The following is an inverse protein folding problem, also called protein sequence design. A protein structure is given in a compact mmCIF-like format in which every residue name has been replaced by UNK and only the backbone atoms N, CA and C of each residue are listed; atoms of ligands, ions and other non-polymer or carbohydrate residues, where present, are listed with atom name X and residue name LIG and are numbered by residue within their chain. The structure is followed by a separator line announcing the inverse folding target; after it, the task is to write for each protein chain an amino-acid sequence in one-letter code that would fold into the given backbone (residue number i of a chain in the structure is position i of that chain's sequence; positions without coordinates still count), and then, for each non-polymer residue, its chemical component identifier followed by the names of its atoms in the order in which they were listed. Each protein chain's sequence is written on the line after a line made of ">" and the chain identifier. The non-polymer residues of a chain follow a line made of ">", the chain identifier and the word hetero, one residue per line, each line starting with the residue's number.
data_IF_244493767688
#
_entry.id   IF_244493767688
#
_cell.length_a   1.000
_cell.length_b   1.000
_cell.length_c   1.000
_cell.angle_alpha   90.00
_cell.angle_beta   90.00
_cell.angle_gamma   90.00
#
_symmetry.space_group_name_H-M   'P 1'
#
loop_
_entity.id
_entity.type
_entity.pdbx_description
1 polymer ?
#
# COMPACT_ATOMS: atom_id res chain seq x y z
N UNK A 1 -21.83 5.08 -68.87
CA UNK A 1 -20.79 5.48 -67.93
C UNK A 1 -22.03 5.00 -66.12
N UNK A 2 -22.22 4.52 -65.70
CA UNK A 2 -23.22 3.92 -64.51
C UNK A 2 -22.23 4.79 -63.45
N UNK A 3 -22.38 5.43 -62.19
CA UNK A 3 -22.45 5.87 -61.10
C UNK A 3 -23.22 4.95 -59.79
N UNK A 4 -22.28 4.23 -59.41
CA UNK A 4 -22.84 3.33 -58.43
C UNK A 4 -22.56 4.23 -57.29
N UNK A 5 -23.25 5.16 -56.86
CA UNK A 5 -23.11 5.64 -55.57
C UNK A 5 -23.45 5.02 -53.95
N UNK A 6 -22.30 4.17 -53.55
CA UNK A 6 -21.72 3.73 -52.78
C UNK A 6 -22.57 4.46 -51.60
N UNK A 7 -23.76 3.93 -50.94
CA UNK A 7 -24.29 4.38 -49.67
C UNK A 7 -23.91 4.17 -48.43
N UNK A 8 -22.55 4.55 -48.18
CA UNK A 8 -22.04 4.02 -47.18
C UNK A 8 -23.39 4.29 -45.97
N UNK A 9 -23.74 3.18 -45.63
CA UNK A 9 -24.65 3.05 -44.37
C UNK A 9 -24.03 3.80 -42.85
N UNK A 10 -24.36 5.33 -42.67
CA UNK A 10 -23.94 5.90 -41.41
C UNK A 10 -24.29 5.09 -40.15
N UNK A 11 -24.94 3.79 -40.21
CA UNK A 11 -24.86 2.81 -38.71
C UNK A 11 -23.97 2.16 -39.01
N UNK A 12 -23.59 1.38 -40.09
CA UNK A 12 -22.32 0.65 -39.97
C UNK A 12 -20.97 1.32 -39.77
N UNK A 13 -20.88 2.74 -40.10
CA UNK A 13 -19.73 3.28 -39.54
C UNK A 13 -19.56 3.56 -38.31
N UNK A 14 -20.54 3.80 -37.70
CA UNK A 14 -20.47 4.44 -36.28
C UNK A 14 -20.44 2.49 -35.63
N UNK A 15 -21.16 1.78 -35.71
CA UNK A 15 -20.75 0.46 -35.64
C UNK A 15 -18.85 0.01 -35.27
N UNK A 16 -18.06 0.44 -36.61
CA UNK A 16 -16.73 0.19 -36.73
C UNK A 16 -16.08 1.05 -36.01
N UNK A 17 -16.61 2.41 -36.02
CA UNK A 17 -15.60 3.54 -35.06
C UNK A 17 -15.54 3.10 -33.33
N UNK A 18 -17.14 2.66 -32.91
CA UNK A 18 -17.60 2.12 -31.85
C UNK A 18 -16.68 0.52 -31.63
N UNK A 19 -16.45 -0.28 -32.23
CA UNK A 19 -15.36 -1.58 -31.88
C UNK A 19 -14.37 -1.08 -32.09
N UNK A 20 -13.48 0.09 -33.01
CA UNK A 20 -11.95 0.34 -33.46
C UNK A 20 -11.77 0.93 -31.69
N UNK A 21 -12.45 2.07 -31.10
CA UNK A 21 -12.84 2.41 -30.13
C UNK A 21 -12.26 1.46 -28.84
N UNK A 22 -13.29 0.80 -28.49
CA UNK A 22 -13.13 -0.12 -27.85
C UNK A 22 -12.12 -1.57 -27.98
N UNK A 23 -11.59 -1.47 -29.34
CA UNK A 23 -10.32 -2.63 -29.61
C UNK A 23 -9.33 -1.48 -29.25
N UNK A 24 -9.02 -0.11 -28.95
CA UNK A 24 -8.21 0.31 -28.29
C UNK A 24 -8.24 0.63 -26.73
N UNK A 25 -9.29 1.05 -26.91
CA UNK A 25 -9.14 0.62 -24.95
C UNK A 25 -8.90 -0.25 -24.37
N UNK A 26 -9.29 -1.47 -25.27
CA UNK A 26 -9.06 -3.14 -24.11
C UNK A 26 -7.70 -3.17 -24.34
N UNK A 27 -7.22 -2.56 -25.47
CA UNK A 27 -5.94 -2.60 -25.75
C UNK A 27 -4.72 -2.12 -24.49
N UNK A 28 -5.65 -0.77 -24.26
CA UNK A 28 -4.84 0.18 -23.22
C UNK A 28 -4.76 -0.05 -22.15
N UNK A 29 -6.10 -0.77 -21.60
CA UNK A 29 -6.43 -1.71 -20.49
C UNK A 29 -5.21 -2.99 -20.32
N UNK A 30 -4.88 -3.63 -21.25
CA UNK A 30 -4.48 -4.82 -21.02
C UNK A 30 -2.84 -4.27 -21.22
N UNK A 31 -2.32 -3.24 -21.34
CA UNK A 31 -0.92 -2.78 -21.09
C UNK A 31 -0.74 -2.27 -19.41
N UNK A 32 -1.86 -1.81 -19.34
CA UNK A 32 -1.98 -1.04 -17.58
C UNK A 32 -2.62 -2.56 -17.01
N UNK A 33 -2.63 -3.32 -17.46
CA UNK A 33 -2.90 -4.54 -16.48
C UNK A 33 -1.54 -5.42 -16.24
N UNK A 34 -1.09 -5.65 -17.57
CA UNK A 34 0.30 -6.24 -17.39
C UNK A 34 1.33 -5.87 -16.77
N UNK A 35 1.36 -4.58 -16.85
CA UNK A 35 2.53 -3.43 -16.57
C UNK A 35 2.23 -3.64 -14.89
N UNK A 36 1.06 -3.45 -14.18
CA UNK A 36 0.39 -3.66 -12.94
C UNK A 36 0.86 -4.69 -12.41
N UNK A 37 0.42 -5.70 -13.12
CA UNK A 37 0.35 -7.46 -12.04
C UNK A 37 2.30 -7.71 -12.66
N UNK A 38 2.63 -7.64 -13.55
CA UNK A 38 4.17 -7.37 -13.82
C UNK A 38 4.60 -7.35 -12.06
N UNK A 39 4.28 -5.84 -12.18
CA UNK A 39 5.18 -5.29 -10.77
C UNK A 39 4.70 -5.47 -9.47
N UNK A 40 3.50 -6.02 -9.06
CA UNK A 40 3.00 -6.58 -7.86
C UNK A 40 3.85 -7.77 -8.55
N UNK A 41 4.05 -8.78 -9.09
CA UNK A 41 4.19 -9.74 -8.96
C UNK A 41 5.70 -10.04 -8.53
N UNK A 42 6.35 -9.20 -8.93
CA UNK A 42 7.76 -9.03 -9.10
C UNK A 42 8.31 -8.45 -7.67
N UNK A 43 7.65 -7.42 -7.12
CA UNK A 43 7.18 -7.03 -5.83
C UNK A 43 7.51 -8.35 -4.50
N UNK A 44 6.06 -9.00 -5.25
CA UNK A 44 5.24 -9.88 -3.66
C UNK A 44 6.00 -11.18 -4.08
N UNK A 45 6.83 -11.57 -5.37
CA UNK A 45 7.89 -12.99 -5.28
C UNK A 45 8.57 -12.97 -4.07
N UNK A 46 7.94 -14.40 -3.05
CA UNK A 46 8.69 -14.36 -1.89
C UNK A 46 9.75 -15.83 -2.34
N UNK A 47 9.94 -16.01 -3.51
CA UNK A 47 10.49 -17.34 -3.33
C UNK A 47 12.50 -16.69 -3.80
N UNK A 48 12.92 -17.26 -2.72
CA UNK A 48 14.76 -16.98 -2.43
C UNK A 48 15.61 -17.04 -3.61
N UNK A 49 14.84 -18.18 -4.34
CA UNK A 49 16.29 -18.32 -5.41
C UNK A 49 15.51 -17.51 -6.54
N UNK A 50 14.51 -16.61 -6.91
CA UNK A 50 14.17 -15.74 -8.12
C UNK A 50 15.06 -14.43 -8.13
N UNK A 51 15.37 -14.16 -8.90
CA UNK A 51 16.04 -12.84 -9.10
C UNK A 51 14.82 -11.70 -8.75
N UNK A 52 13.96 -12.11 -8.92
CA UNK A 52 12.70 -11.02 -7.92
C UNK A 52 12.63 -11.13 -6.77
N UNK A 53 12.74 -12.39 -6.01
CA UNK A 53 13.12 -12.19 -4.32
C UNK A 53 14.37 -10.91 -4.11
N UNK A 54 15.25 -10.81 -5.15
CA UNK A 54 16.37 -10.09 -4.23
C UNK A 54 16.49 -8.49 -4.64
N UNK A 55 15.16 -8.48 -5.80
CA UNK A 55 14.89 -7.11 -6.26
C UNK A 55 14.18 -6.40 -5.31
N UNK A 56 13.15 -7.26 -4.67
CA UNK A 56 12.09 -6.57 -3.40
C UNK A 56 12.69 -6.44 -2.35
N UNK A 57 13.49 -7.29 -2.06
CA UNK A 57 14.33 -7.09 -0.60
C UNK A 57 15.18 -5.96 -0.56
N UNK A 58 15.97 -5.75 -1.87
CA UNK A 58 16.56 -4.10 -2.11
C UNK A 58 15.66 -3.29 -1.80
N UNK A 59 14.45 -3.00 -2.39
CA UNK A 59 13.43 -2.06 -2.27
C UNK A 59 13.21 -1.75 -1.25
N UNK A 60 12.86 -2.98 -0.26
CA UNK A 60 12.26 -3.00 0.78
C UNK A 60 13.52 -2.43 1.67
N UNK A 61 14.53 -2.69 1.81
CA UNK A 61 15.84 -2.05 2.58
C UNK A 61 15.98 -0.86 2.25
N UNK A 62 16.01 -0.19 1.07
CA UNK A 62 15.93 1.06 0.38
C UNK A 62 14.94 1.78 1.06
N UNK A 63 13.93 1.54 1.38
CA UNK A 63 12.66 2.15 1.96
C UNK A 63 12.63 2.17 3.25
N UNK A 64 13.04 1.68 3.78
CA UNK A 64 13.17 0.95 5.14
C UNK A 64 14.52 1.84 6.23
N UNK A 65 15.56 2.25 4.72
CA UNK A 65 17.03 2.75 5.32
C UNK A 65 16.49 4.31 4.93
N UNK A 66 16.06 4.95 4.35
CA UNK A 66 15.58 6.33 4.33
C UNK A 66 14.44 6.66 5.31
N UNK A 67 13.76 5.57 5.92
CA UNK A 67 12.67 6.31 7.09
C UNK A 67 13.99 6.25 8.11
N UNK A 68 14.60 4.99 8.32
CA UNK A 68 15.55 5.33 9.26
C UNK A 68 16.03 6.50 9.39
N UNK A 69 16.78 6.92 8.30
CA UNK A 69 18.03 8.19 8.63
C UNK A 69 17.19 9.28 8.43
N UNK A 70 15.34 9.41 7.90
CA UNK A 70 14.68 10.43 8.66
C UNK A 70 14.65 10.71 10.22
N UNK A 71 14.06 9.29 10.74
CA UNK A 71 13.78 9.28 11.92
C UNK A 71 15.09 9.51 13.06
N UNK A 72 16.25 9.33 12.52
CA UNK A 72 17.79 9.26 13.31
C UNK A 72 17.94 10.82 13.17
N UNK A 73 17.89 11.53 11.84
CA UNK A 73 17.89 12.65 11.73
C UNK A 73 19.38 13.01 10.85
N UNK A 74 20.16 11.78 10.66
CA UNK A 74 21.28 11.26 9.81
C UNK A 74 21.09 12.43 8.70
N UNK A 75 20.44 13.20 7.97
CA UNK A 75 20.49 14.01 6.61
C UNK A 75 20.31 15.37 7.45
N UNK A 76 20.22 15.63 8.47
CA UNK A 76 20.21 17.31 9.28
C UNK A 76 21.16 18.32 8.62
N UNK A 77 20.97 18.87 7.75
CA UNK A 77 21.80 19.76 7.59
C UNK A 77 22.26 21.02 8.06
N UNK A 78 21.53 20.90 9.27
CA UNK A 78 21.62 22.20 10.48
C UNK A 78 21.27 21.40 11.81
N UNK A 79 22.13 21.69 12.82
CA UNK A 79 21.85 21.29 14.09
C UNK A 79 20.27 21.29 14.40
N UNK A 80 19.49 22.48 14.59
CA UNK A 80 18.34 22.87 14.97
C UNK A 80 17.01 22.01 13.74
N UNK A 81 17.44 21.79 12.74
CA UNK A 81 16.47 21.51 11.95
C UNK A 81 16.29 19.80 12.39
N UNK A 82 15.64 19.66 13.60
CA UNK A 82 15.04 18.09 13.24
C UNK A 82 13.45 17.66 12.96
N UNK A 83 13.42 16.29 12.77
CA UNK A 83 11.85 16.16 11.92
C UNK A 83 10.92 15.81 13.55
N UNK A 84 9.73 16.54 13.55
CA UNK A 84 9.22 16.23 14.39
C UNK A 84 7.99 15.06 14.56
N UNK A 85 7.53 14.93 13.17
CA UNK A 85 6.89 14.24 12.52
C UNK A 85 7.29 13.29 11.30
N UNK A 86 6.95 12.69 10.80
CA UNK A 86 7.37 11.54 9.51
C UNK A 86 5.97 10.86 9.28
N UNK A 87 5.69 11.56 7.72
CA UNK A 87 4.54 10.68 7.10
C UNK A 87 4.55 9.52 6.03
N UNK A 88 4.58 8.77 5.88
CA UNK A 88 4.94 7.70 4.99
C UNK A 88 3.83 7.70 4.33
N UNK A 89 3.65 8.03 3.28
CA UNK A 89 2.94 7.88 2.07
C UNK A 89 3.06 7.50 0.78
N UNK A 90 2.31 6.33 0.39
CA UNK A 90 2.38 5.38 -1.10
C UNK A 90 1.71 5.47 -1.98
N UNK A 91 1.37 5.32 -3.46
CA UNK A 91 0.47 5.78 -4.27
C UNK A 91 0.57 4.00 -4.97
N UNK A 92 -0.23 3.63 -5.12
CA UNK A 92 -0.32 2.14 -6.18
C UNK A 92 0.86 1.24 -5.32
N UNK A 93 1.37 0.73 -6.22
CA UNK A 93 2.81 -0.44 -5.78
C UNK A 93 3.57 0.00 -4.55
N UNK A 94 3.66 1.46 -4.15
CA UNK A 94 4.30 2.15 -3.57
C UNK A 94 3.50 2.39 -1.82
N UNK A 95 2.30 2.11 -1.86
CA UNK A 95 1.59 1.91 -0.79
C UNK A 95 1.94 0.81 0.15
N UNK A 96 1.88 -0.16 -0.93
CA UNK A 96 2.52 -1.90 -0.56
C UNK A 96 3.95 -1.83 0.18
N UNK A 97 5.02 -1.12 -0.60
CA UNK A 97 6.19 -1.15 0.02
C UNK A 97 6.04 -0.19 1.52
N UNK A 98 5.10 1.09 1.34
CA UNK A 98 5.07 1.90 2.53
C UNK A 98 4.95 1.40 3.64
N UNK A 99 3.60 0.20 3.49
CA UNK A 99 3.40 -0.90 4.65
C UNK A 99 4.15 -1.83 5.22
N UNK A 100 4.96 -2.62 4.10
CA UNK A 100 5.74 -3.67 4.65
C UNK A 100 6.96 -2.81 4.99
N UNK A 101 7.38 -1.38 4.43
CA UNK A 101 8.28 -0.86 5.32
C UNK A 101 7.80 -0.38 7.04
N UNK A 102 6.65 0.30 7.18
CA UNK A 102 6.38 -0.30 8.36
C UNK A 102 6.28 -1.06 9.33
N UNK A 103 6.10 -2.43 8.84
CA UNK A 103 6.12 -3.82 9.18
C UNK A 103 7.57 -3.60 9.70
N UNK A 104 8.45 -3.76 8.56
CA UNK A 104 9.76 -3.67 8.95
C UNK A 104 10.69 -2.85 9.77
N UNK A 105 10.09 -1.74 10.01
CA UNK A 105 10.55 -1.13 11.39
C UNK A 105 10.11 -2.03 12.84
N UNK A 106 8.72 -2.30 12.84
CA UNK A 106 8.37 -2.93 13.87
C UNK A 106 9.55 -4.33 13.86
N UNK A 107 9.52 -5.18 13.36
CA UNK A 107 10.56 -6.17 12.79
C UNK A 107 11.65 -6.11 13.55
N UNK A 108 12.07 -4.63 13.57
CA UNK A 108 13.67 -4.66 13.41
C UNK A 108 14.10 -3.38 15.26
N UNK A 109 12.41 -3.44 15.58
CA UNK A 109 12.59 -3.18 16.67
C UNK A 109 12.01 -4.19 17.76
N UNK A 110 11.57 -4.75 17.52
CA UNK A 110 10.84 -6.29 18.25
C UNK A 110 12.15 -7.34 18.44
N UNK A 111 12.92 -7.34 17.33
CA UNK A 111 14.71 -8.40 17.21
C UNK A 111 15.65 -7.88 18.28
N UNK A 112 15.31 -6.67 18.68
CA UNK A 112 16.43 -6.25 20.30
C UNK A 112 15.35 -6.69 21.48
N UNK A 113 14.25 -6.96 21.91
CA UNK A 113 13.79 -6.84 22.83
C UNK A 113 14.17 -8.33 23.41
N UNK A 114 13.88 -9.61 22.50
CA UNK A 114 14.33 -10.92 22.43
C UNK A 114 15.52 -11.47 22.40
N UNK A 115 16.92 -10.67 22.18
CA UNK A 115 18.16 -10.75 22.02
C UNK A 115 19.05 -10.62 23.35
N UNK A 116 17.80 -10.61 24.28
CA UNK A 116 19.07 -11.22 25.77
C UNK A 116 19.60 -12.36 25.72
N UNK A 117 20.34 -12.91 25.53
CA UNK A 117 21.27 -13.79 25.50
C UNK A 117 22.80 -13.77 24.44
N UNK A 118 23.53 -12.89 25.14
CA UNK A 118 24.60 -13.61 25.07
C UNK A 118 25.51 -12.86 23.96
N UNK A 119 25.24 -11.69 23.12
CA UNK A 119 25.49 -10.85 21.98
C UNK A 119 25.35 -9.38 22.34
N UNK A 120 26.62 -8.78 22.12
CA UNK A 120 27.01 -7.23 22.19
C UNK A 120 25.19 -6.66 21.15
N UNK A 121 24.78 -5.69 21.74
CA UNK A 121 23.44 -5.35 20.95
C UNK A 121 24.47 -4.32 19.71
N UNK A 122 24.14 -4.94 18.51
CA UNK A 122 23.98 -4.03 17.49
C UNK A 122 23.50 -2.76 17.51
N UNK A 123 23.80 -1.82 17.03
CA UNK A 123 23.67 -0.41 17.35
C UNK A 123 22.40 -0.65 17.08
N UNK A 124 21.22 -0.19 18.32
CA UNK A 124 19.94 -0.55 17.77
C UNK A 124 19.47 0.49 16.71
N UNK A 125 19.19 -0.07 15.67
CA UNK A 125 18.36 0.71 13.79
C UNK A 125 17.90 1.48 14.51
N UNK A 126 16.65 1.16 15.25
CA UNK A 126 14.88 1.80 15.84
C UNK A 126 14.88 1.50 17.03
N UNK A 127 14.39 2.98 18.04
CA UNK A 127 14.03 2.56 19.24
C UNK A 127 12.74 3.22 19.14
N UNK A 128 11.51 2.63 20.52
CA UNK A 128 10.51 3.74 19.86
C UNK A 128 10.19 5.15 20.34
N UNK A 129 11.44 5.66 20.05
CA UNK A 129 10.71 7.45 20.13
C UNK A 129 11.02 7.82 18.57
N UNK A 130 12.12 6.71 18.22
CA UNK A 130 12.25 6.78 16.99
C UNK A 130 10.73 6.72 15.93
N UNK A 131 9.81 5.25 16.57
CA UNK A 131 8.87 4.97 16.03
C UNK A 131 7.35 6.59 16.36
N UNK A 132 7.59 6.71 17.16
CA UNK A 132 6.86 7.60 18.05
C UNK A 132 6.72 9.26 17.25
N UNK A 133 7.39 9.50 16.40
CA UNK A 133 8.01 10.32 15.45
C UNK A 133 7.04 9.99 13.92
N UNK A 134 7.07 8.71 13.81
CA UNK A 134 6.20 8.08 12.92
C UNK A 134 4.40 9.10 12.72
N UNK A 135 4.13 9.79 12.14
CA UNK A 135 2.31 10.13 12.92
C UNK A 135 1.69 9.67 11.84
N UNK A 136 1.49 9.11 10.59
CA UNK A 136 0.74 8.68 9.42
C UNK A 136 1.31 7.82 8.64
N UNK A 137 0.37 7.10 7.93
CA UNK A 137 0.73 6.53 6.61
C UNK A 137 -0.70 6.61 5.94
N UNK A 138 -0.13 6.88 4.42
CA UNK A 138 -1.15 7.78 3.78
C UNK A 138 -1.29 6.54 2.63
N UNK A 139 -2.03 5.94 2.11
CA UNK A 139 -2.16 5.32 0.85
C UNK A 139 -3.25 5.66 0.09
N UNK A 140 -2.67 5.54 -1.01
CA UNK A 140 -3.98 6.03 -2.22
C UNK A 140 -3.88 4.87 -3.77
N UNK A 141 -4.96 5.09 -3.92
CA UNK A 141 -4.87 4.12 -5.37
C UNK A 141 -4.15 2.38 -5.41
N UNK A 142 -4.11 2.06 -3.91
CA UNK A 142 -3.45 1.16 -3.24
C UNK A 142 -4.55 -0.64 -3.40
N UNK A 143 -3.44 -1.30 -3.86
CA UNK A 143 -3.64 -2.61 -4.26
C UNK A 143 -3.52 -3.27 -2.99
N UNK A 144 -3.49 -3.38 -1.66
CA UNK A 144 -2.84 -3.60 -0.64
C UNK A 144 -3.64 -5.35 -0.46
N UNK A 145 -5.38 -4.93 -0.62
CA UNK A 145 -6.61 -6.02 -0.18
C UNK A 145 -5.73 -6.91 -1.36
N UNK A 146 -5.54 -6.48 -2.67
CA UNK A 146 -5.39 -7.46 -3.68
C UNK A 146 -4.34 -8.01 -3.69
N UNK A 147 -2.93 -7.66 -3.15
CA UNK A 147 -1.77 -7.97 -3.07
C UNK A 147 -2.25 -9.05 -1.78
N UNK A 148 -2.64 -9.05 -0.92
CA UNK A 148 -3.32 -9.37 0.04
C UNK A 148 -3.98 -11.03 -0.43
N UNK A 149 -4.75 -10.90 -0.66
CA UNK A 149 -5.69 -12.06 -1.50
C UNK A 149 -4.97 -12.95 -2.38
N UNK A 150 -4.46 -12.56 -3.02
CA UNK A 150 -3.71 -13.22 -4.79
C UNK A 150 -2.49 -13.98 -3.92
N UNK A 151 -2.04 -13.17 -3.47
CA UNK A 151 -0.17 -13.24 -2.95
C UNK A 151 0.08 -13.79 -1.80
N UNK A 152 -0.70 -13.59 -0.83
CA UNK A 152 -0.48 -13.73 0.85
C UNK A 152 -1.41 -15.13 1.31
N UNK A 153 -2.65 -14.86 0.85
CA UNK A 153 -3.70 -15.49 1.62
C UNK A 153 -3.63 -16.88 0.74
N UNK A 154 -4.33 -17.05 -1.00
CA UNK A 154 -4.14 -17.64 -1.69
C UNK A 154 -2.58 -18.78 -1.97
N UNK A 155 -1.99 -19.40 -0.41
CA UNK A 155 -0.65 -20.02 -1.02
C UNK A 155 -0.94 -21.41 -0.83
N UNK A 156 -0.31 -22.21 -1.84
CA UNK A 156 -0.30 -23.57 -2.19
C UNK A 156 -0.37 -24.44 -0.93
N UNK A 157 -0.94 -25.35 -0.40
CA UNK A 157 -0.98 -25.79 1.11
C UNK A 157 0.49 -26.39 1.20
N UNK A 158 1.38 -26.90 0.58
CA UNK A 158 3.04 -26.82 0.62
C UNK A 158 3.90 -26.16 1.21
N UNK A 159 3.45 -24.18 0.81
CA UNK A 159 3.60 -23.82 0.96
C UNK A 159 2.99 -22.63 2.69
N UNK A 160 1.87 -23.51 3.90
CA UNK A 160 1.50 -22.69 4.41
C UNK A 160 2.64 -22.33 5.44
N UNK A 161 3.08 -22.82 6.32
CA UNK A 161 4.51 -22.11 7.13
C UNK A 161 5.08 -21.14 6.39
N UNK A 162 5.24 -20.61 5.10
CA UNK A 162 5.88 -19.62 4.37
C UNK A 162 4.48 -18.56 4.53
N UNK A 163 3.50 -18.88 4.07
CA UNK A 163 2.51 -17.68 4.26
C UNK A 163 2.02 -17.27 5.78
N UNK A 164 2.22 -18.25 6.36
CA UNK A 164 1.76 -18.28 8.18
C UNK A 164 3.37 -16.95 8.57
N UNK A 165 3.96 -17.16 8.13
CA UNK A 165 5.24 -16.74 8.23
C UNK A 165 5.43 -15.27 7.82
N UNK A 166 4.90 -15.32 6.97
CA UNK A 166 5.00 -13.74 6.01
C UNK A 166 3.38 -13.08 6.89
N UNK A 167 2.26 -14.05 6.89
CA UNK A 167 1.38 -13.13 7.05
C UNK A 167 2.15 -12.09 8.95
N UNK A 168 2.87 -12.94 9.97
CA UNK A 168 2.98 -12.61 10.96
C UNK A 168 4.12 -11.83 10.58
N UNK A 169 5.10 -11.74 9.96
CA UNK A 169 6.32 -10.33 9.60
C UNK A 169 5.20 -9.12 9.33
N UNK A 170 3.98 -9.53 8.73
CA UNK A 170 3.34 -8.25 8.20
C UNK A 170 1.92 -7.79 8.64
N UNK A 171 1.80 -8.03 9.88
CA UNK A 171 0.62 -8.23 11.02
C UNK A 171 0.40 -6.43 11.21
N UNK A 172 0.65 -5.27 10.85
CA UNK A 172 0.35 -4.39 10.60
C UNK A 172 -0.70 -3.99 10.66
N UNK A 173 -1.74 -3.56 11.90
CA UNK A 173 -3.52 -3.54 11.64
C UNK A 173 -4.03 -4.35 10.56
N UNK A 174 -3.71 -5.33 10.02
CA UNK A 174 -4.56 -6.85 9.69
C UNK A 174 -5.11 -7.18 10.12
N UNK A 175 -6.73 -7.63 9.96
CA UNK A 175 -7.49 -8.51 10.82
C UNK A 175 -6.89 -9.82 10.78
N UNK A 176 -7.29 -10.68 11.76
CA UNK A 176 -6.61 -12.31 12.21
C UNK A 176 -7.77 -12.98 10.39
N UNK A 177 -6.76 -13.16 10.32
CA UNK A 177 -7.13 -14.45 8.86
C UNK A 177 -8.10 -15.65 9.43
N UNK A 178 -9.48 -15.90 8.71
CA UNK A 178 -9.88 -16.96 9.34
C UNK A 178 -9.53 -18.39 9.10
N UNK A 179 -8.26 -18.36 8.23
CA UNK A 179 -7.63 -19.53 7.89
C UNK A 179 -6.85 -19.88 8.83
N UNK A 180 -6.99 -20.72 10.33
CA UNK A 180 -6.12 -21.23 11.05
C UNK A 180 -4.99 -22.59 10.18
N UNK A 181 -3.59 -21.70 9.97
CA UNK A 181 -2.80 -22.84 9.41
C UNK A 181 -2.64 -24.39 10.73
N UNK A 182 -3.78 -23.99 11.74
CA UNK A 182 -3.74 -25.52 12.11
C UNK A 182 -2.47 -26.16 13.58
N UNK A 183 -1.36 -25.41 12.88
CA UNK A 183 0.09 -26.14 14.16
C UNK A 183 1.05 -25.25 14.73
N UNK A 184 1.05 -24.00 14.49
CA UNK A 184 2.22 -23.27 14.99
C UNK A 184 1.30 -21.03 14.99
N UNK A 185 1.46 -21.50 16.47
CA UNK A 185 1.09 -20.29 17.22
C UNK A 185 2.30 -19.50 17.44
N UNK A 186 3.24 -18.53 16.28
CA UNK A 186 3.82 -17.67 16.46
C UNK A 186 3.44 -16.18 17.25
N UNK A 187 4.34 -16.58 18.32
CA UNK A 187 4.02 -15.24 19.15
C UNK A 187 3.99 -14.01 18.42
N UNK A 188 3.04 -13.62 18.64
CA UNK A 188 2.91 -11.72 17.52
C UNK A 188 4.22 -10.90 18.11
N UNK A 189 4.71 -10.36 16.80
CA UNK A 189 4.92 -9.37 17.35
C UNK A 189 4.40 -7.96 17.91
N UNK A 190 4.97 -7.29 18.78
CA UNK A 190 4.61 -5.62 19.67
C UNK A 190 4.03 -5.04 18.29
N UNK A 191 2.90 -4.99 18.05
CA UNK A 191 2.60 -3.90 17.12
C UNK A 191 2.54 -2.73 17.80
N UNK A 192 2.35 -2.78 19.33
CA UNK A 192 1.87 -1.12 19.89
C UNK A 192 2.98 -0.36 19.36
N UNK A 193 4.10 -0.69 19.04
CA UNK A 193 4.90 0.78 18.59
C UNK A 193 4.36 1.60 17.60
N UNK A 194 3.69 1.35 16.85
CA UNK A 194 2.66 1.79 16.29
C UNK A 194 1.28 2.45 16.01
N UNK A 195 0.96 2.42 17.23
CA UNK A 195 -0.58 2.38 17.66
C UNK A 195 -0.55 3.74 17.71
N UNK A 196 -0.12 4.71 17.25
CA UNK A 196 -0.22 6.27 17.30
C UNK A 196 -0.09 6.71 16.08
N UNK A 197 0.07 5.32 14.85
CA UNK A 197 0.46 6.01 13.53
C UNK A 197 -1.12 5.89 13.08
N UNK A 198 -1.62 7.47 12.26
CA UNK A 198 -2.77 7.68 11.99
C UNK A 198 -2.50 6.99 10.54
N UNK A 199 -4.06 6.31 9.67
CA UNK A 199 -3.21 5.45 8.56
C UNK A 199 -5.04 6.00 8.02
N UNK A 200 -4.53 6.99 6.79
CA UNK A 200 -5.73 7.09 5.49
C UNK A 200 -5.58 6.35 4.57
N UNK A 201 -6.59 5.57 3.96
CA UNK A 201 -6.82 5.25 2.63
C UNK A 201 -7.64 6.29 1.79
N UNK A 202 -7.34 6.65 0.41
CA UNK A 202 -8.23 6.89 -0.17
C UNK A 202 -8.24 5.86 -1.76
N UNK A 203 -9.16 5.70 -2.12
CA UNK A 203 -9.69 4.83 -3.03
C UNK A 203 -10.93 5.03 -4.05
N UNK A 204 -10.74 4.45 -5.33
CA UNK A 204 -12.25 4.91 -5.90
C UNK A 204 -12.25 3.53 -6.59
N UNK A 205 -13.87 2.81 -7.26
CA UNK A 205 -14.62 2.37 -7.78
C UNK A 205 -13.84 2.24 -9.46
N UNK A 206 -13.78 3.24 -9.52
CA UNK A 206 -13.30 3.28 -10.84
C UNK A 206 -11.76 3.22 -10.97
N UNK A 207 -10.78 3.41 -10.28
CA UNK A 207 -9.65 2.72 -10.56
C UNK A 207 -8.88 0.97 -10.07
N UNK A 208 -8.91 0.89 -11.17
CA UNK A 208 -8.66 -1.05 -11.23
C UNK A 208 -7.81 -1.73 -10.12
N UNK A 209 -6.92 -0.49 -9.68
CA UNK A 209 -5.72 -0.68 -8.87
C UNK A 209 -5.96 -0.96 -7.36
N UNK A 210 -7.23 -0.02 -7.02
CA UNK A 210 -7.27 0.86 -5.74
C UNK A 210 -8.04 -0.47 -4.61
N UNK A 211 -7.96 -0.05 -3.64
CA UNK A 211 -8.95 -1.50 -2.93
C UNK A 211 -9.54 -0.30 -1.67
N UNK A 212 -10.48 -0.44 -1.23
CA UNK A 212 -10.67 -0.06 0.59
C UNK A 212 -10.30 -0.51 1.23
N UNK A 213 -9.36 -1.73 1.58
CA UNK A 213 -8.36 -1.90 2.66
C UNK A 213 -9.02 -3.24 3.62
N UNK A 214 -10.39 -3.44 2.93
CA UNK A 214 -11.04 -4.30 3.90
C UNK A 214 -9.95 -5.45 4.92
N UNK A 215 -8.81 -5.64 4.77
CA UNK A 215 -8.35 -6.66 4.76
C UNK A 215 -7.37 -6.05 6.81
N UNK A 216 -7.86 -4.85 6.56
CA UNK A 216 -7.03 -4.08 7.63
C UNK A 216 -8.12 -3.23 8.37
N UNK A 217 -7.84 -2.86 9.74
CA UNK A 217 -8.23 -2.29 10.82
C UNK A 217 -7.52 -0.95 11.01
N UNK A 218 -8.28 -0.42 12.14
CA UNK A 218 -7.82 1.06 12.68
C UNK A 218 -7.27 1.71 11.39
N UNK A 219 -8.17 2.28 10.15
CA UNK A 219 -7.55 2.97 8.91
C UNK A 219 -8.71 3.69 8.79
N UNK A 220 -8.89 5.31 8.39
CA UNK A 220 -9.77 6.29 7.84
C UNK A 220 -9.98 5.84 6.53
N UNK A 221 -10.94 5.76 5.73
CA UNK A 221 -10.93 4.92 4.48
C UNK A 221 -12.31 5.87 3.67
N UNK A 222 -11.73 7.32 2.44
CA UNK A 222 -12.39 7.67 1.47
C UNK A 222 -12.66 7.62 0.22
N UNK A 223 -13.64 7.60 0.12
CA UNK A 223 -14.09 6.79 -1.70
C UNK A 223 -13.96 8.15 -2.04
N UNK A 224 -13.52 7.81 -3.48
CA UNK A 224 -13.21 9.32 -4.68
C UNK A 224 -14.24 8.69 -5.63
N UNK A 225 -15.06 9.84 -6.16
CA UNK A 225 -15.59 9.57 -7.23
C UNK A 225 -14.89 9.76 -9.10
N UNK A 226 -14.42 9.20 -9.39
CA UNK A 226 -13.59 9.49 -10.71
C UNK A 226 -14.62 8.77 -11.90
N UNK A 227 -14.43 9.86 -13.29
CA UNK A 227 -15.44 9.30 -13.81
C UNK A 227 -14.78 8.03 -14.84
N UNK A 228 -13.81 8.07 -15.06
CA UNK A 228 -13.15 7.36 -16.22
C UNK A 228 -11.95 6.78 -15.51
N UNK A 229 -12.29 5.12 -15.92
CA UNK A 229 -11.66 4.30 -15.44
C UNK A 229 -9.87 4.44 -15.76
N UNK A 230 -8.84 3.32 -15.24
CA UNK A 230 -7.29 3.68 -15.64
C UNK A 230 -6.62 5.17 -15.23
N UNK A 231 -7.72 6.18 -15.78
CA UNK A 231 -7.07 8.09 -15.65
C UNK A 231 -7.74 7.94 -13.62
N UNK A 232 -8.62 7.15 -13.18
CA UNK A 232 -8.69 7.64 -12.08
C UNK A 232 -7.57 6.86 -11.39
N UNK A 233 -6.85 6.10 -11.71
CA UNK A 233 -5.77 6.11 -11.07
C UNK A 233 -5.13 7.10 -10.67
N UNK A 234 -4.57 8.35 -11.56
CA UNK A 234 -3.53 9.22 -11.54
C UNK A 234 -4.09 10.22 -11.03
N UNK A 235 -5.90 10.29 -10.71
CA UNK A 235 -6.31 11.89 -10.55
C UNK A 235 -6.44 11.86 -9.20
N UNK A 236 -6.19 10.83 -7.85
CA UNK A 236 -5.48 11.45 -6.85
C UNK A 236 -4.77 12.81 -6.75
N UNK A 237 -3.58 12.64 -7.44
CA UNK A 237 -2.40 13.60 -7.45
C UNK A 237 -3.10 15.37 -7.98
N UNK A 238 -3.97 15.19 -9.15
CA UNK A 238 -4.57 16.65 -9.30
C UNK A 238 -5.97 16.97 -8.21
N UNK A 239 -6.10 15.93 -8.01
CA UNK A 239 -7.86 16.21 -6.47
C UNK A 239 -7.50 17.12 -5.85
N UNK A 240 -7.84 18.22 -5.24
CA UNK A 240 -7.45 18.77 -4.25
C UNK A 240 -7.83 18.68 -2.71
N UNK A 241 -9.14 18.02 -3.03
CA UNK A 241 -10.44 17.17 -1.52
C UNK A 241 -9.09 15.95 -1.34
N UNK A 242 -8.31 15.35 -1.85
CA UNK A 242 -7.59 14.29 -1.71
C UNK A 242 -6.64 14.89 -0.52
N UNK A 243 -6.10 15.90 -1.37
CA UNK A 243 -5.02 16.98 0.48
C UNK A 243 -5.43 17.13 0.98
N UNK A 244 -6.79 17.47 0.91
CA UNK A 244 -7.42 18.00 2.53
C UNK A 244 -7.66 16.93 3.27
N UNK A 245 -8.19 15.92 2.10
CA UNK A 245 -8.21 14.33 3.33
C UNK A 245 -7.04 14.22 4.34
N UNK A 246 -6.05 14.07 3.90
CA UNK A 246 -4.73 13.74 4.41
C UNK A 246 -4.12 15.14 5.40
N UNK A 247 -4.19 16.17 4.67
CA UNK A 247 -3.33 17.23 5.22
C UNK A 247 -4.20 17.76 6.63
N UNK A 248 -5.20 17.84 6.54
CA UNK A 248 -5.69 18.36 7.96
C UNK A 248 -5.56 17.66 9.17
N UNK A 249 -5.58 16.16 8.74
CA UNK A 249 -5.61 15.26 10.15
C UNK A 249 -4.09 14.99 10.43
N UNK A 250 -3.30 14.86 9.46
CA UNK A 250 -1.58 14.79 9.34
C UNK A 250 -1.21 15.80 10.43
N UNK A 251 -0.97 16.98 9.77
CA UNK A 251 -0.27 18.22 9.76
C UNK A 251 -1.01 18.97 11.08
N UNK A 252 -2.77 19.09 11.00
CA UNK A 252 -3.24 20.16 12.53
C UNK A 252 -3.54 19.10 13.52
N UNK A 253 -3.05 17.84 13.78
CA UNK A 253 -3.43 17.07 15.08
C UNK A 253 -4.57 16.88 15.43
N UNK A 254 -5.66 16.72 15.26
CA UNK A 254 -6.84 17.12 15.69
C UNK A 254 -7.17 15.44 15.94
N UNK A 255 -7.16 14.57 16.61
CA UNK A 255 -7.71 13.31 16.22
C UNK A 255 -9.33 13.32 16.75
N UNK A 256 -9.79 14.14 17.79
CA UNK A 256 -10.68 14.14 18.32
C UNK A 256 -12.08 14.41 17.17
N UNK A 257 -11.52 15.30 16.10
CA UNK A 257 -12.37 16.11 14.83
C UNK A 257 -12.73 14.71 13.95
N UNK A 258 -11.75 13.71 13.62
CA UNK A 258 -11.91 12.51 12.94
C UNK A 258 -12.35 11.95 13.42
N UNK A 259 -12.70 11.13 14.57
CA UNK A 259 -13.50 10.70 15.57
C UNK A 259 -14.97 10.70 15.43
N UNK A 260 -15.36 11.84 15.42
CA UNK A 260 -16.52 12.62 15.30
C UNK A 260 -17.35 12.58 14.34
N UNK A 261 -16.42 13.02 12.93
CA UNK A 261 -16.90 13.27 11.69
C UNK A 261 -16.84 11.30 11.29
N UNK A 262 -15.82 10.89 11.82
CA UNK A 262 -16.02 9.17 11.24
C UNK A 262 -17.88 8.49 11.92
N UNK A 263 -18.11 8.71 13.17
CA UNK A 263 -19.47 8.93 13.55
C UNK A 263 -20.20 9.09 12.81
N UNK A 264 -20.25 10.60 12.51
CA UNK A 264 -21.90 11.49 11.65
C UNK A 264 -21.50 10.63 10.58
N UNK A 265 -20.75 10.20 10.05
CA UNK A 265 -20.91 9.64 8.36
C UNK A 265 -21.24 8.16 8.28
N UNK A 266 -21.62 7.33 9.47
CA UNK A 266 -22.16 6.21 9.36
C UNK A 266 -24.29 6.36 9.42
N UNK A 267 -24.87 7.89 9.35
CA UNK A 267 -26.22 7.56 9.34
C UNK A 267 -26.64 7.93 7.58
#
# INVERSE_FOLDING_TARGET
>A
RMYVSAHVDSQNVRNVALFLLAAVFARIMQFFLKSFVGDVAVYTNINAKAKNFLIRKAILAGSTNAVIRLLREEDVIRANDTYDQVIVAGHSLGSVIAYDTLNELLNKRASREDQIVGHVPAKTEVTQDHLNKIRGLVTFGSPLDKVHYFFRENVPQHQAIRAQLLQFLQSFRKRPSNFDYGLYRLQRYDATGLNGVLWLNAWSKQDPVSGALHFYTGLTRRHFEYRIPIYAHLSYWEDLRFYEFFAEPMLLGNQATLQQKAMGASV
#
